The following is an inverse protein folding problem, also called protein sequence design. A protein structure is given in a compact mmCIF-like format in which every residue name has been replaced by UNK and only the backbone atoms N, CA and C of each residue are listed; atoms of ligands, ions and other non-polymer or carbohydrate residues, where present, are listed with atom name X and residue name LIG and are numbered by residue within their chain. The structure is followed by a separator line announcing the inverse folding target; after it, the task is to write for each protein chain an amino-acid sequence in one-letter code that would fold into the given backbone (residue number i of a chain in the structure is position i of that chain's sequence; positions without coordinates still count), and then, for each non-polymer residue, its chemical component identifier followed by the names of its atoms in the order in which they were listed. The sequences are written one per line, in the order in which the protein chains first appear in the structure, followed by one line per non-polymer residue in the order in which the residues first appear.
data_IF_192760405049
#
_entry.id   IF_192760405049
#
_cell.length_a   1.000
_cell.length_b   1.000
_cell.length_c   1.000
_cell.angle_alpha   90.00
_cell.angle_beta   90.00
_cell.angle_gamma   90.00
#
_symmetry.space_group_name_H-M   'P 1'
#
loop_
_entity.id
_entity.type
_entity.pdbx_description
1 polymer ?
#
# COMPACT_ATOMS: atom_id res chain seq x y z
N UNK A 1 14.62 -12.15 7.24
CA UNK A 1 14.83 -10.95 7.61
C UNK A 1 13.98 -10.05 8.23
N UNK A 2 13.82 -9.86 10.04
CA UNK A 2 12.85 -8.44 10.38
C UNK A 2 13.05 -7.35 10.36
N UNK A 3 12.23 -6.82 9.38
CA UNK A 3 12.24 -5.01 9.11
C UNK A 3 12.26 -4.74 10.81
N UNK A 4 13.46 -4.40 11.28
CA UNK A 4 13.50 -3.61 13.11
C UNK A 4 13.52 -2.66 12.97
N UNK A 5 12.73 -1.51 12.33
CA UNK A 5 12.76 -0.33 13.17
C UNK A 5 11.94 -1.15 14.27
N UNK A 6 12.56 -0.06 15.91
CA UNK A 6 11.98 -0.82 16.95
C UNK A 6 10.48 -0.83 16.80
N UNK A 7 9.56 -0.10 16.17
CA UNK A 7 8.26 -0.18 16.14
C UNK A 7 7.35 -0.55 15.05
N UNK A 8 8.26 -0.78 13.69
CA UNK A 8 7.55 -1.03 12.23
C UNK A 8 8.49 -2.44 12.51
N UNK A 9 7.45 -3.58 11.29
CA UNK A 9 7.75 -4.56 10.99
C UNK A 9 6.79 -4.65 9.54
N UNK A 10 7.72 -4.58 8.77
CA UNK A 10 6.98 -4.42 6.88
C UNK A 10 6.88 -6.30 6.41
N UNK A 11 7.33 -7.32 7.43
CA UNK A 11 7.65 -8.28 7.20
C UNK A 11 6.03 -9.08 7.43
N UNK A 12 4.89 -8.44 7.81
CA UNK A 12 3.92 -8.88 7.78
C UNK A 12 2.72 -8.43 6.33
N UNK A 13 2.82 -9.92 5.65
CA UNK A 13 2.17 -9.71 4.25
C UNK A 13 0.93 -8.87 4.26
N UNK A 14 0.07 -8.97 5.37
CA UNK A 14 -1.10 -9.15 5.66
C UNK A 14 -1.23 -7.03 6.20
N UNK A 15 -0.65 -6.56 6.44
CA UNK A 15 -0.78 -5.07 6.60
C UNK A 15 0.24 -3.93 6.05
N UNK A 16 -0.64 -3.35 5.12
CA UNK A 16 0.49 -2.16 4.89
C UNK A 16 -0.23 -0.71 5.49
N UNK A 17 1.22 -0.45 5.96
CA UNK A 17 1.24 0.86 6.68
C UNK A 17 1.09 2.17 5.65
N UNK A 18 0.36 3.45 6.78
CA UNK A 18 0.13 4.36 6.13
C UNK A 18 1.41 5.58 6.54
N UNK A 19 2.19 6.34 4.83
CA UNK A 19 2.92 7.13 5.92
C UNK A 19 2.35 8.30 5.34
N UNK A 20 1.53 9.51 6.67
CA UNK A 20 1.37 10.83 6.17
C UNK A 20 2.55 11.67 5.75
N UNK A 21 2.89 11.86 4.18
CA UNK A 21 3.48 13.15 3.92
C UNK A 21 3.20 14.25 4.21
N UNK A 22 3.97 14.94 5.06
CA UNK A 22 3.69 16.83 4.73
C UNK A 22 4.24 17.17 3.56
N UNK A 23 5.46 17.03 3.42
CA UNK A 23 6.47 17.24 2.61
C UNK A 23 6.75 18.81 2.97
N UNK A 24 6.51 19.87 1.94
CA UNK A 24 6.33 21.10 2.28
C UNK A 24 5.27 21.69 2.58
N UNK A 25 3.94 21.19 2.69
CA UNK A 25 2.53 21.82 2.64
C UNK A 25 2.89 22.53 4.04
N UNK A 26 3.73 22.45 5.10
CA UNK A 26 3.81 23.72 6.46
C UNK A 26 4.25 25.18 6.25
N UNK A 27 4.30 25.25 4.92
CA UNK A 27 4.44 26.77 4.09
C UNK A 27 6.03 27.40 5.66
N UNK A 28 6.87 26.63 5.57
CA UNK A 28 7.40 27.22 6.74
C UNK A 28 7.16 27.51 8.02
N UNK A 29 6.11 27.29 8.79
CA UNK A 29 5.27 27.23 10.14
C UNK A 29 5.67 26.20 10.33
N UNK A 30 6.20 26.09 11.99
CA UNK A 30 5.96 25.11 12.79
C UNK A 30 4.86 24.72 13.20
N UNK A 31 4.09 26.09 13.62
CA UNK A 31 2.63 25.68 13.93
C UNK A 31 1.70 25.01 13.39
N UNK A 32 1.93 25.45 11.79
CA UNK A 32 0.80 24.46 10.78
C UNK A 32 1.77 23.34 10.76
N UNK A 33 3.33 23.03 10.79
CA UNK A 33 3.66 21.47 10.75
C UNK A 33 3.18 20.60 12.04
N UNK A 34 3.22 21.06 13.03
CA UNK A 34 2.50 20.25 14.74
C UNK A 34 0.95 20.35 14.46
N UNK A 35 -0.06 20.71 13.81
CA UNK A 35 -1.16 20.83 13.43
C UNK A 35 -1.59 19.74 12.90
N UNK A 36 -0.94 19.73 11.79
CA UNK A 36 -0.16 18.71 10.81
C UNK A 36 0.10 17.12 11.58
N UNK A 37 0.87 17.25 12.03
CA UNK A 37 1.28 16.17 13.24
C UNK A 37 -0.43 16.08 14.13
N UNK A 38 -1.24 16.40 14.60
CA UNK A 38 -2.64 16.07 15.43
C UNK A 38 -3.29 15.84 14.51
N UNK A 39 -3.29 16.37 13.50
CA UNK A 39 -4.74 15.65 12.49
C UNK A 39 -3.96 14.26 11.96
N UNK A 40 -3.02 14.02 11.45
CA UNK A 40 -2.38 12.71 10.95
C UNK A 40 -2.67 11.49 12.13
N UNK A 41 -2.41 12.26 13.29
CA UNK A 41 -2.47 11.07 14.34
C UNK A 41 -4.21 10.77 14.93
N UNK A 42 -4.50 11.86 14.65
CA UNK A 42 -6.32 12.13 14.95
C UNK A 42 -6.80 10.97 13.96
N UNK A 43 -6.54 11.16 12.67
CA UNK A 43 -6.61 9.96 11.39
C UNK A 43 -6.38 8.77 11.63
N UNK A 44 -5.05 8.45 12.51
CA UNK A 44 -4.39 7.25 12.84
C UNK A 44 -3.59 6.70 11.16
N UNK A 45 -3.13 7.45 10.78
CA UNK A 45 -1.87 7.63 9.81
C UNK A 45 -0.75 6.56 10.82
N UNK A 46 -0.27 5.72 10.27
CA UNK A 46 1.10 4.77 11.11
C UNK A 46 2.43 5.64 11.36
N UNK A 47 2.32 6.45 10.35
CA UNK A 47 3.82 7.16 9.95
C UNK A 47 3.09 8.83 9.65
N UNK A 48 4.56 9.64 10.39
CA UNK A 48 4.35 11.06 9.77
C UNK A 48 5.57 11.07 9.39
N UNK A 49 6.03 11.91 7.67
CA UNK A 49 7.04 12.08 7.23
C UNK A 49 7.10 13.59 7.31
N UNK A 50 7.97 14.20 7.28
CA UNK A 50 8.69 15.61 6.86
C UNK A 50 10.26 15.51 6.19
N UNK A 51 10.52 16.41 5.39
CA UNK A 51 11.81 16.84 4.70
C UNK A 51 12.37 17.66 5.36
N UNK A 52 13.71 17.70 5.37
CA UNK A 52 15.12 18.30 5.50
C UNK A 52 16.14 18.35 4.20
N UNK A 53 16.14 19.27 4.20
CA UNK A 53 17.18 19.93 3.35
C UNK A 53 17.56 21.19 2.92
N UNK A 54 19.13 21.15 2.76
CA UNK A 54 19.77 22.84 2.58
C UNK A 54 19.64 22.83 0.99
N UNK A 55 18.59 24.20 0.64
CA UNK A 55 17.86 24.35 -0.56
C UNK A 55 19.17 24.75 -1.46
N UNK A 56 20.30 25.68 -1.35
CA UNK A 56 21.74 25.78 -1.54
C UNK A 56 22.63 24.57 -2.05
N UNK A 57 22.35 23.76 -0.98
CA UNK A 57 22.97 22.60 -1.85
C UNK A 57 22.45 21.56 -2.60
N UNK A 58 21.34 21.26 -2.38
CA UNK A 58 20.59 20.33 -3.10
C UNK A 58 20.17 21.07 -4.48
N UNK A 59 19.67 22.11 -4.79
CA UNK A 59 19.35 22.75 -5.69
C UNK A 59 19.96 23.99 -6.85
N UNK A 60 20.70 23.89 -7.92
CA UNK A 60 21.12 24.83 -8.57
C UNK A 60 20.50 25.99 -9.00
N UNK A 61 21.39 27.14 -8.82
CA UNK A 61 21.02 28.27 -9.13
C UNK A 61 20.15 28.38 -10.21
N UNK A 62 20.64 27.58 -11.38
CA UNK A 62 20.33 27.54 -13.11
C UNK A 62 19.04 26.39 -12.50
N UNK A 63 18.40 26.04 -11.83
CA UNK A 63 17.20 25.07 -12.00
C UNK A 63 15.82 26.02 -12.21
N UNK A 64 15.37 25.03 -13.16
CA UNK A 64 14.03 25.47 -13.34
C UNK A 64 13.02 24.86 -12.58
N UNK A 65 11.67 25.78 -12.26
CA UNK A 65 10.72 24.67 -11.74
C UNK A 65 10.05 23.64 -12.68
N UNK A 66 9.27 22.77 -11.93
CA UNK A 66 8.79 21.65 -12.99
C UNK A 66 7.25 22.89 -13.45
N UNK A 67 6.85 22.04 -14.38
CA UNK A 67 5.33 22.45 -14.55
C UNK A 67 3.94 22.98 -14.01
N UNK A 68 3.98 21.77 -13.04
CA UNK A 68 3.51 21.68 -11.87
C UNK A 68 3.74 22.58 -11.23
N UNK A 69 4.49 22.60 -10.80
CA UNK A 69 5.42 23.92 -9.61
C UNK A 69 4.82 25.46 -10.02
N UNK A 70 5.59 25.49 -11.30
CA UNK A 70 5.02 27.06 -12.35
C UNK A 70 3.26 26.95 -12.63
N UNK A 71 2.50 25.99 -12.04
CA UNK A 71 1.04 26.10 -12.57
C UNK A 71 0.80 26.47 -10.93
N UNK A 72 1.09 25.83 -9.83
CA UNK A 72 0.74 25.60 -8.67
C UNK A 72 0.97 26.94 -7.90
N UNK A 73 2.48 27.56 -7.89
CA UNK A 73 2.83 28.82 -7.36
C UNK A 73 2.62 29.80 -8.15
N UNK A 74 3.02 31.06 -7.32
CA UNK A 74 2.41 32.19 -7.64
C UNK A 74 3.68 32.88 -7.83
N UNK A 75 3.75 34.21 -9.29
CA UNK A 75 4.60 34.60 -9.56
C UNK A 75 6.26 35.45 -8.06
N UNK A 76 4.92 35.26 -7.28
CA UNK A 76 6.07 35.83 -6.01
C UNK A 76 6.60 35.06 -5.15
N UNK A 77 5.96 33.47 -5.56
CA UNK A 77 7.32 32.29 -4.81
C UNK A 77 8.37 31.71 -5.43
N UNK A 78 9.31 32.82 -5.76
CA UNK A 78 10.59 32.35 -6.44
C UNK A 78 10.67 32.15 -7.49
N UNK A 79 11.48 32.72 -8.68
CA UNK A 79 11.58 33.63 -9.91
C UNK A 79 12.73 31.83 -10.33
N UNK A 80 13.03 30.85 -9.55
CA UNK A 80 13.32 29.79 -9.88
C UNK A 80 13.07 28.87 -8.66
N UNK A 81 13.85 27.45 -9.20
CA UNK A 81 13.39 26.13 -7.92
C UNK A 81 13.98 26.80 -7.06
N UNK A 82 15.13 27.46 -6.62
CA UNK A 82 16.01 27.15 -5.79
C UNK A 82 15.10 28.27 -4.39
N UNK A 83 14.86 29.28 -5.16
CA UNK A 83 14.07 30.24 -4.25
C UNK A 83 13.28 29.97 -3.82
N UNK A 84 12.30 28.81 -4.40
CA UNK A 84 10.76 28.52 -4.03
C UNK A 84 11.41 27.19 -2.59
N UNK A 85 12.15 26.31 -2.74
CA UNK A 85 12.62 25.55 -2.17
C UNK A 85 12.98 26.10 -0.56
N UNK A 86 14.02 27.53 -0.60
CA UNK A 86 14.58 28.15 0.48
C UNK A 86 13.49 29.17 1.02
N UNK A 87 12.02 29.37 0.43
CA UNK A 87 11.05 29.26 0.53
C UNK A 87 10.15 28.95 2.31
N UNK A 88 10.27 27.45 1.51
CA UNK A 88 9.59 26.60 1.80
C UNK A 88 10.50 25.26 3.30
N UNK A 89 11.93 25.56 3.58
CA UNK A 89 12.89 24.84 3.81
C UNK A 89 12.96 25.63 5.58
N UNK A 90 12.51 23.97 6.18
CA UNK A 90 12.97 24.19 7.65
C UNK A 90 13.93 23.76 8.06
N UNK A 91 14.73 24.49 9.28
CA UNK A 91 15.73 24.75 9.75
C UNK A 91 15.86 23.09 10.68
N UNK A 92 16.93 22.93 10.93
CA UNK A 92 17.15 21.59 11.88
C UNK A 92 17.01 21.27 13.19
N UNK A 93 16.31 23.26 13.65
CA UNK A 93 16.28 22.81 14.85
C UNK A 93 14.52 23.09 15.12
N UNK A 94 13.94 23.26 13.60
CA UNK A 94 12.31 23.03 13.50
C UNK A 94 12.39 21.48 13.42
N UNK A 95 13.17 20.52 12.50
CA UNK A 95 13.11 19.32 12.99
C UNK A 95 13.04 18.43 13.88
N UNK A 96 14.41 18.90 14.54
CA UNK A 96 14.09 18.39 16.08
C UNK A 96 13.27 18.58 17.14
N UNK A 97 12.60 20.16 16.77
CA UNK A 97 11.41 19.93 17.59
C UNK A 97 10.18 19.31 17.67
N UNK A 98 10.25 19.42 16.01
CA UNK A 98 9.11 18.46 15.49
C UNK A 98 8.92 16.85 15.63
N UNK A 99 10.47 16.26 15.89
CA UNK A 99 10.94 15.10 16.11
C UNK A 99 9.82 15.18 17.74
N UNK A 100 10.60 16.13 18.26
CA UNK A 100 10.11 15.79 19.83
C UNK A 100 8.59 16.02 20.55
N UNK A 101 7.86 16.52 19.31
CA UNK A 101 6.61 16.64 19.62
C UNK A 101 5.93 15.48 18.50
N UNK A 102 6.27 15.31 17.76
CA UNK A 102 6.24 13.41 17.45
C UNK A 102 6.17 12.41 18.55
N UNK A 103 6.73 12.48 19.12
CA UNK A 103 7.31 11.65 20.53
C UNK A 103 6.43 11.75 21.42
N UNK A 104 6.38 12.70 22.03
CA UNK A 104 5.52 13.58 22.63
C UNK A 104 3.93 13.02 22.72
N UNK A 105 3.32 12.62 21.29
CA UNK A 105 2.52 12.08 20.86
C UNK A 105 2.07 11.03 20.42
N UNK A 106 2.82 10.32 20.98
CA UNK A 106 3.66 8.66 20.27
C UNK A 106 2.95 8.74 18.97
N UNK A 107 3.52 9.61 18.23
CA UNK A 107 3.94 9.62 16.44
C UNK A 107 4.68 9.14 16.11
N UNK A 108 4.76 7.96 15.26
CA UNK A 108 5.90 7.83 14.63
C UNK A 108 6.71 8.98 13.74
N UNK A 109 7.59 9.39 13.71
CA UNK A 109 8.60 9.70 12.76
C UNK A 109 9.48 9.70 11.64
N UNK A 110 9.37 10.16 10.52
CA UNK A 110 10.27 9.61 9.01
C UNK A 110 10.27 11.09 8.85
N UNK A 111 11.99 10.95 8.33
CA UNK A 111 12.21 12.26 7.61
C UNK A 111 13.01 11.71 6.23
N UNK A 112 12.88 13.03 5.11
CA UNK A 112 13.35 12.42 3.69
C UNK A 112 14.48 13.40 4.24
N UNK A 113 16.41 12.62 3.31
CA UNK A 113 17.28 13.10 3.24
C UNK A 113 17.50 13.38 1.92
N UNK A 114 17.98 14.43 1.77
CA UNK A 114 18.20 15.20 0.39
C UNK A 114 19.74 15.02 -0.56
N UNK A 115 20.50 15.76 0.64
CA UNK A 115 22.11 15.93 0.41
C UNK A 115 22.42 15.64 2.09
N UNK A 116 24.35 15.30 1.99
CA UNK A 116 24.61 15.09 2.53
C UNK A 116 24.87 15.72 4.30
N UNK A 117 24.40 16.71 4.55
CA UNK A 117 24.64 17.39 5.90
C UNK A 117 22.92 17.24 6.31
N UNK A 118 21.69 17.16 5.55
CA UNK A 118 20.66 16.69 6.00
C UNK A 118 20.63 15.14 6.51
N UNK A 119 21.60 14.15 5.65
CA UNK A 119 22.04 13.06 6.25
C UNK A 119 22.18 12.94 7.63
N UNK A 120 23.49 13.32 7.67
CA UNK A 120 24.56 13.57 8.92
C UNK A 120 23.49 14.23 10.04
N UNK A 121 22.82 15.30 9.50
CA UNK A 121 21.74 15.48 10.94
C UNK A 121 20.72 14.87 11.04
N UNK A 122 19.75 14.06 10.45
CA UNK A 122 19.23 13.58 10.90
C UNK A 122 19.85 12.16 11.34
N UNK A 123 20.43 11.19 11.05
CA UNK A 123 21.14 10.14 11.24
C UNK A 123 22.04 10.17 12.60
N UNK A 124 23.11 10.85 12.86
CA UNK A 124 23.84 11.30 14.01
C UNK A 124 23.50 12.30 14.85
N UNK A 125 22.70 13.17 14.25
CA UNK A 125 22.49 14.04 15.64
C UNK A 125 21.13 14.38 16.01
N UNK A 126 19.79 13.64 15.29
CA UNK A 126 18.62 12.86 15.86
C UNK A 126 18.48 11.34 16.02
N UNK A 127 19.43 11.09 15.50
CA UNK A 127 19.57 9.24 16.00
C UNK A 127 18.45 8.39 15.44
N UNK A 128 18.54 9.30 13.88
CA UNK A 128 17.11 8.16 13.25
C UNK A 128 18.00 7.05 12.72
N UNK A 129 17.16 5.96 12.83
CA UNK A 129 17.98 4.77 12.12
C UNK A 129 17.12 3.74 11.24
N UNK A 130 15.81 4.94 10.83
CA UNK A 130 15.47 4.76 9.16
C UNK A 130 15.27 6.16 8.51
N UNK A 131 15.32 6.16 7.02
CA UNK A 131 15.33 7.41 6.46
C UNK A 131 14.69 7.13 4.95
N UNK A 132 14.28 8.04 4.88
CA UNK A 132 13.55 8.19 3.18
C UNK A 132 14.12 8.67 2.28
N UNK A 133 14.73 7.97 1.18
CA UNK A 133 15.56 8.75 -0.26
C UNK A 133 14.06 9.01 -1.11
N UNK A 134 14.69 9.76 -1.58
CA UNK A 134 13.52 10.54 -2.35
C UNK A 134 13.89 10.09 -4.03
N UNK A 135 12.54 10.15 -4.78
CA UNK A 135 12.84 9.61 -6.46
C UNK A 135 14.27 9.85 -6.56
N UNK A 136 14.70 11.60 -6.91
CA UNK A 136 15.18 12.47 -7.61
C UNK A 136 17.14 11.61 -6.85
N UNK A 137 17.14 11.00 -6.31
CA UNK A 137 18.02 10.51 -5.34
C UNK A 137 18.60 9.13 -6.07
N UNK A 138 17.53 8.70 -6.64
CA UNK A 138 18.10 7.02 -7.11
C UNK A 138 19.08 6.59 -7.32
N UNK A 139 19.75 7.66 -8.63
CA UNK A 139 20.70 7.74 -9.42
C UNK A 139 22.13 8.52 -8.74
N UNK A 140 21.79 9.10 -7.70
CA UNK A 140 23.02 10.09 -6.83
C UNK A 140 23.92 8.50 -5.81
N UNK A 141 24.70 7.84 -7.17
CA UNK A 141 25.24 6.78 -6.53
C UNK A 141 26.49 7.27 -5.70
N UNK A 142 27.24 8.32 -5.56
CA UNK A 142 27.68 8.93 -4.37
C UNK A 142 26.87 8.85 -3.17
N UNK A 143 25.63 9.31 -3.20
CA UNK A 143 25.03 9.47 -2.21
C UNK A 143 24.62 8.39 -1.13
N UNK A 144 23.57 7.88 -2.27
CA UNK A 144 23.22 6.56 -1.59
C UNK A 144 24.65 5.65 -1.17
N UNK A 145 25.88 5.72 -1.46
CA UNK A 145 27.27 5.01 -0.68
C UNK A 145 27.24 5.28 0.70
N UNK A 146 26.91 7.02 0.91
CA UNK A 146 27.01 7.52 2.14
C UNK A 146 26.14 7.05 2.84
N UNK A 147 25.02 6.88 2.71
CA UNK A 147 23.35 6.80 3.37
C UNK A 147 23.57 5.06 3.84
N UNK A 148 24.36 3.75 2.67
CA UNK A 148 24.61 2.67 3.36
C UNK A 148 25.83 3.06 4.38
N UNK A 149 26.79 3.59 4.47
CA UNK A 149 27.88 3.40 5.12
C UNK A 149 27.35 4.45 6.72
N UNK A 150 25.79 4.67 6.73
CA UNK A 150 25.28 5.00 7.90
C UNK A 150 24.55 3.56 8.82
N UNK A 151 24.60 2.51 8.33
CA UNK A 151 23.98 1.49 8.19
C UNK A 151 22.69 1.55 9.18
N UNK A 152 22.04 2.54 8.57
CA UNK A 152 20.38 2.31 8.90
C UNK A 152 19.58 1.88 7.59
N UNK A 153 18.39 1.31 7.82
CA UNK A 153 17.17 1.33 6.83
C UNK A 153 16.57 2.20 6.40
N UNK A 154 16.36 1.85 4.88
CA UNK A 154 15.90 3.30 3.76
C UNK A 154 14.56 2.13 3.60
N UNK A 155 13.74 3.40 3.24
CA UNK A 155 12.51 3.99 2.18
C UNK A 155 12.90 4.50 0.87
N UNK A 156 13.25 3.55 -0.04
CA UNK A 156 13.41 4.00 -1.13
C UNK A 156 12.45 4.63 -2.26
N UNK A 157 12.28 5.50 -2.59
CA UNK A 157 11.11 5.67 -3.88
C UNK A 157 11.96 5.80 -5.12
N UNK A 158 11.04 5.02 -6.24
CA UNK A 158 11.61 4.73 -7.60
C UNK A 158 11.09 5.34 -8.58
N UNK A 159 10.52 6.57 -8.70
CA UNK A 159 9.58 7.62 -9.65
C UNK A 159 10.90 7.89 -10.22
N UNK A 160 10.64 7.84 -11.78
CA UNK A 160 11.46 8.51 -12.79
C UNK A 160 12.48 7.44 -12.87
N UNK A 161 12.70 6.24 -12.63
CA UNK A 161 13.58 5.47 -13.28
C UNK A 161 13.32 4.38 -13.66
N UNK A 162 14.07 3.49 -14.12
CA UNK A 162 13.82 2.68 -15.59
C UNK A 162 14.96 1.28 -13.97
N UNK A 163 14.30 -0.02 -14.49
CA UNK A 163 14.66 -0.91 -13.71
C UNK A 163 16.26 -1.41 -12.83
N UNK A 164 16.74 -0.99 -14.09
CA UNK A 164 18.56 -1.32 -14.35
C UNK A 164 18.98 0.03 -12.65
N UNK A 165 18.34 1.13 -12.84
CA UNK A 165 18.83 1.79 -11.94
C UNK A 165 18.43 1.95 -10.90
N UNK A 166 17.02 1.12 -10.07
CA UNK A 166 16.79 0.44 -9.20
C UNK A 166 17.42 -0.70 -8.48
N UNK A 167 17.98 -1.21 -9.50
CA UNK A 167 18.96 -2.79 -9.08
C UNK A 167 20.85 -1.93 -8.52
N UNK A 168 20.68 -0.78 -9.55
CA UNK A 168 22.24 0.02 -8.63
C UNK A 168 22.01 0.37 -7.83
N UNK A 169 20.97 1.41 -7.37
CA UNK A 169 20.65 2.01 -6.15
C UNK A 169 20.94 0.89 -4.80
N UNK A 170 19.85 -0.22 -5.34
CA UNK A 170 20.09 -1.44 -4.53
C UNK A 170 21.16 -1.87 -3.72
N UNK A 171 22.05 -2.29 -5.09
CA UNK A 171 23.43 -2.84 -5.12
C UNK A 171 24.46 -1.66 -4.28
N UNK A 172 24.40 -0.93 -4.81
CA UNK A 172 25.23 0.50 -3.84
C UNK A 172 24.91 0.66 -2.53
N UNK A 173 23.43 0.62 -1.83
CA UNK A 173 23.47 0.54 -0.47
C UNK A 173 23.55 -0.43 0.51
N UNK A 174 22.99 -1.95 -0.29
CA UNK A 174 23.70 -3.34 0.33
C UNK A 174 25.15 -3.05 0.55
N UNK A 175 26.46 -3.04 -0.09
CA UNK A 175 27.54 -3.16 -0.47
C UNK A 175 27.96 -2.21 0.56
N UNK A 176 27.44 -0.87 0.52
CA UNK A 176 27.69 0.24 1.43
C UNK A 176 27.42 -0.08 3.60
N UNK A 177 26.30 -1.04 3.16
CA UNK A 177 25.97 -1.76 4.58
C UNK A 177 25.16 -0.98 5.14
N UNK A 178 23.59 -0.79 4.27
CA UNK A 178 22.45 -0.66 4.82
C UNK A 178 22.02 -1.68 5.07
N UNK A 179 20.78 -1.56 6.22
CA UNK A 179 20.58 -2.87 6.88
C UNK A 179 19.39 -3.62 5.84
N UNK A 180 18.43 -2.66 6.32
CA UNK A 180 17.33 -3.04 4.96
C UNK A 180 16.76 -1.96 4.02
N UNK A 181 16.17 -2.50 3.23
CA UNK A 181 15.40 -1.48 1.95
C UNK A 181 13.97 -1.76 1.86
N UNK A 182 13.02 -1.08 2.16
CA UNK A 182 12.14 -1.13 1.14
C UNK A 182 11.84 -0.05 -0.02
N UNK A 183 11.11 -0.63 -1.27
CA UNK A 183 10.89 0.24 -2.26
C UNK A 183 9.81 0.95 -2.35
N UNK A 184 9.49 1.87 -3.27
CA UNK A 184 8.33 2.51 -3.27
C UNK A 184 7.65 2.79 -4.56
N UNK A 185 7.05 1.63 -5.53
CA UNK A 185 6.67 2.70 -6.36
C UNK A 185 5.88 3.85 -6.36
N UNK A 186 6.20 4.73 -7.81
CA UNK A 186 6.14 6.13 -7.77
C UNK A 186 5.82 6.88 -8.74
N UNK A 187 5.39 7.33 -9.27
CA UNK A 187 5.27 8.21 -10.18
C UNK A 187 5.70 10.24 -9.95
N UNK A 188 6.56 10.78 -10.79
CA UNK A 188 6.96 12.18 -10.15
C UNK A 188 6.41 13.27 -10.90
N UNK A 189 5.39 12.55 -10.50
CA UNK A 189 4.01 13.42 -11.12
C UNK A 189 2.82 14.40 -10.12
N UNK A 190 2.72 15.66 -10.35
CA UNK A 190 1.70 16.24 -9.19
C UNK A 190 0.51 16.88 -9.55
N UNK A 191 -0.90 16.62 -10.13
CA UNK A 191 -1.17 15.45 -9.53
C UNK A 191 -0.85 14.17 -10.92
N UNK A 192 -0.28 12.75 -10.72
CA UNK A 192 -0.22 12.13 -11.57
C UNK A 192 -1.47 11.51 -12.35
N UNK A 193 -1.77 11.33 -13.44
CA UNK A 193 -2.80 10.81 -13.84
C UNK A 193 -3.30 9.40 -13.71
N UNK A 194 -4.47 8.73 -13.62
CA UNK A 194 -4.26 6.96 -13.45
C UNK A 194 -4.14 6.53 -14.24
N UNK A 195 -3.85 7.05 -15.61
CA UNK A 195 -3.92 6.04 -16.60
C UNK A 195 -1.89 5.76 -16.37
N UNK A 196 -1.19 6.64 -15.82
CA UNK A 196 -0.49 6.37 -15.63
C UNK A 196 0.33 5.75 -14.76
N UNK A 197 -0.46 5.65 -13.44
CA UNK A 197 0.40 5.14 -12.12
C UNK A 197 1.04 3.56 -12.43
N UNK A 198 0.84 2.87 -13.22
CA UNK A 198 1.38 1.73 -13.36
C UNK A 198 1.62 0.81 -12.36
N UNK A 199 0.17 0.85 -11.73
CA UNK A 199 0.48 -0.36 -10.14
C UNK A 199 0.91 -1.90 -10.03
N UNK A 200 0.42 -2.20 -11.05
CA UNK A 200 1.30 -3.65 -11.61
C UNK A 200 2.99 -3.80 -11.73
N UNK A 201 3.95 -2.13 -11.87
CA UNK A 201 5.17 -2.03 -11.55
C UNK A 201 5.45 -2.12 -10.46
N UNK A 202 4.98 -2.74 -8.68
CA UNK A 202 5.15 -2.81 -8.09
C UNK A 202 5.24 -4.35 -7.60
N UNK A 203 4.49 -5.18 -8.84
CA UNK A 203 4.48 -6.80 -8.65
C UNK A 203 6.02 -6.80 -9.61
N UNK A 204 6.44 -6.57 -10.63
CA UNK A 204 7.87 -6.53 -11.21
C UNK A 204 8.86 -6.09 -10.34
N UNK A 205 8.75 -4.95 -9.41
CA UNK A 205 10.20 -4.63 -8.65
C UNK A 205 10.07 -5.69 -7.50
N UNK A 206 9.22 -6.29 -7.02
CA UNK A 206 8.71 -7.39 -5.51
C UNK A 206 9.45 -8.70 -6.38
N UNK A 207 9.47 -8.92 -7.81
CA UNK A 207 9.57 -10.21 -8.43
C UNK A 207 11.58 -9.76 -8.50
N UNK A 208 11.56 -9.14 -9.03
CA UNK A 208 13.07 -8.41 -9.56
C UNK A 208 13.97 -8.30 -8.13
N UNK A 209 13.50 -8.10 -7.21
CA UNK A 209 14.47 -8.07 -5.86
C UNK A 209 14.22 -8.46 -4.87
N UNK A 210 13.15 -9.17 -4.77
CA UNK A 210 13.15 -9.97 -3.92
C UNK A 210 12.55 -8.97 -2.12
N UNK A 211 12.58 -7.90 -2.17
CA UNK A 211 12.45 -6.76 -1.08
C UNK A 211 11.10 -6.56 -1.18
N UNK A 212 10.51 -5.96 0.49
CA UNK A 212 9.24 -5.15 0.24
C UNK A 212 8.58 -4.19 -0.67
N UNK A 213 7.86 -3.92 -0.99
CA UNK A 213 7.62 -2.92 -2.15
C UNK A 213 6.36 -2.26 -1.60
N UNK A 214 5.75 -1.01 -1.42
CA UNK A 214 4.95 0.02 -1.62
C UNK A 214 4.67 0.52 -2.50
N UNK A 215 3.68 1.83 -2.61
CA UNK A 215 3.46 2.79 -3.10
C UNK A 215 3.72 4.34 -2.67
N UNK A 216 4.24 5.40 -3.48
CA UNK A 216 4.05 6.55 -3.01
C UNK A 216 3.17 7.17 -4.48
N UNK A 217 2.06 7.98 -4.02
CA UNK A 217 1.31 8.62 -4.78
C UNK A 217 1.03 9.63 -4.58
N UNK A 218 1.08 9.97 -5.80
CA UNK A 218 1.22 11.24 -6.06
C UNK A 218 -0.61 11.77 -7.25
N UNK A 219 -1.30 10.99 -7.01
CA UNK A 219 -2.86 11.04 -8.05
C UNK A 219 -4.06 11.76 -6.99
N UNK A 220 -4.83 12.22 -7.36
CA UNK A 220 -5.93 12.35 -6.72
C UNK A 220 -6.43 11.92 -6.00
N UNK A 221 -7.50 12.31 -4.75
CA UNK A 221 -8.16 10.78 -4.15
C UNK A 221 -7.73 9.63 -3.85
N UNK A 222 -7.72 8.62 -3.11
CA UNK A 222 -7.62 7.42 -2.65
C UNK A 222 -7.53 6.16 -2.81
N UNK A 223 -8.10 6.25 -4.38
CA UNK A 223 -8.53 4.74 -5.22
C UNK A 223 -7.24 4.18 -5.11
N UNK A 224 -6.65 4.85 -5.89
CA UNK A 224 -4.96 4.18 -6.10
C UNK A 224 -4.24 3.68 -5.20
N UNK A 225 -4.32 4.32 -4.03
CA UNK A 225 -3.53 3.77 -2.47
C UNK A 225 -4.49 2.49 -2.37
N UNK A 226 -5.80 2.59 -2.59
CA UNK A 226 -6.54 1.51 -1.92
C UNK A 226 -6.32 0.12 -2.62
N UNK A 227 -6.09 0.63 -4.22
CA UNK A 227 -6.11 -0.62 -5.52
C UNK A 227 -4.26 -0.83 -5.08
N UNK A 228 -3.13 0.03 -4.69
CA UNK A 228 -2.25 -0.53 -4.40
C UNK A 228 -1.84 -1.52 -3.46
N UNK A 229 -2.54 -0.90 -2.11
CA UNK A 229 -2.79 -1.95 -1.30
C UNK A 229 -3.22 -3.33 -1.07
N UNK A 230 -4.55 -3.78 -2.16
CA UNK A 230 -4.94 -4.61 -2.59
C UNK A 230 -3.58 -5.55 -3.55
N UNK A 231 -2.90 -4.58 -4.00
CA UNK A 231 -2.06 -5.74 -4.92
C UNK A 231 -0.91 -5.79 -3.87
N UNK A 232 -1.15 -5.83 -3.14
CA UNK A 232 0.15 -6.12 -2.25
C UNK A 232 1.70 -5.42 -1.78
N UNK A 233 0.74 -4.18 -1.46
CA UNK A 233 1.74 -2.80 -1.30
C UNK A 233 1.97 -3.07 0.29
N UNK A 234 3.08 -2.93 0.62
CA UNK A 234 3.83 -3.30 2.34
C UNK A 234 3.48 -1.82 2.75
N UNK A 235 3.41 -0.83 2.49
CA UNK A 235 3.29 0.88 2.77
C UNK A 235 2.58 1.79 1.78
N UNK A 236 1.92 2.52 2.00
CA UNK A 236 1.24 3.60 1.19
C UNK A 236 2.17 5.04 1.55
N UNK A 237 2.37 5.65 0.82
CA UNK A 237 3.15 6.88 1.07
C UNK A 237 2.32 7.81 0.52
N UNK A 238 1.39 8.64 0.69
CA UNK A 238 0.68 9.75 0.37
C UNK A 238 1.10 11.62 0.69
N UNK A 239 0.77 12.34 -0.07
CA UNK A 239 0.54 13.84 0.78
C UNK A 239 -0.36 14.15 1.15
N UNK A 240 -0.27 14.64 2.46
CA UNK A 240 -1.63 15.19 3.10
C UNK A 240 -1.54 16.88 3.18
N UNK A 241 -2.41 17.49 3.39
CA UNK A 241 -2.56 18.91 3.32
C UNK A 241 -3.94 19.47 4.63
N UNK A 242 -3.63 20.67 5.35
CA UNK A 242 -5.24 21.02 6.72
C UNK A 242 -5.98 21.70 5.44
N UNK A 243 -5.43 22.18 4.35
CA UNK A 243 -6.56 22.80 3.12
C UNK A 243 -5.54 22.79 1.77
N UNK A 244 -6.62 22.57 1.03
CA UNK A 244 -6.10 22.67 -0.62
C UNK A 244 -5.79 23.41 -1.52
N UNK A 245 -6.55 24.48 -0.82
CA UNK A 245 -6.53 26.06 -1.12
C UNK A 245 -5.46 27.11 -0.40
N UNK A 246 -4.47 26.29 0.54
CA UNK A 246 -3.31 27.25 0.80
C UNK A 246 -2.31 27.11 -0.17
N UNK A 247 -1.70 28.20 -0.20
CA UNK A 247 -0.49 28.25 -0.72
C UNK A 247 0.65 27.10 -1.10
N UNK A 248 1.07 27.36 -2.21
CA UNK A 248 2.62 26.22 -1.95
C UNK A 248 2.33 25.01 -3.17
N UNK A 249 3.12 24.53 -3.39
CA UNK A 249 3.12 23.97 -4.57
C UNK A 249 2.38 22.61 -4.94
N UNK A 250 2.55 21.44 -3.36
CA UNK A 250 1.96 20.72 -3.33
C UNK A 250 0.86 20.36 -2.79
N UNK A 251 -0.15 21.44 -2.27
CA UNK A 251 -1.18 21.40 -1.83
C UNK A 251 -2.64 21.05 -2.70
N UNK A 252 -2.28 21.28 -3.65
CA UNK A 252 -3.14 20.96 -4.44
C UNK A 252 -3.48 19.28 -5.44
N UNK A 253 -2.56 19.01 -4.97
CA UNK A 253 -2.29 17.36 -5.24
C UNK A 253 -2.33 16.76 -4.02
N UNK A 254 -2.49 16.72 -2.82
CA UNK A 254 -2.27 16.63 -1.15
C UNK A 254 -4.02 16.33 -0.90
N UNK A 255 -3.98 15.19 0.02
CA UNK A 255 -5.17 14.67 0.39
C UNK A 255 -5.88 15.67 1.45
N UNK A 256 -6.82 15.54 2.00
CA UNK A 256 -7.58 17.30 3.25
C UNK A 256 -7.66 15.75 4.49
N UNK A 257 -8.09 16.16 5.64
CA UNK A 257 -8.28 15.38 7.07
C UNK A 257 -8.79 14.51 6.64
N UNK A 258 -10.12 14.36 5.50
CA UNK A 258 -11.21 13.77 6.16
C UNK A 258 -10.82 12.25 5.00
N UNK A 259 -9.95 12.78 3.95
CA UNK A 259 -9.78 11.77 2.80
C UNK A 259 -8.37 10.86 3.23
N UNK A 260 -7.83 11.61 4.42
CA UNK A 260 -6.77 10.90 5.60
C UNK A 260 -7.62 9.77 5.95
N UNK A 261 -8.83 10.33 6.59
CA UNK A 261 -9.55 9.56 7.31
C UNK A 261 -9.68 8.35 6.51
N UNK A 262 -10.57 8.89 5.51
CA UNK A 262 -11.21 7.88 4.50
C UNK A 262 -10.07 6.68 3.91
N UNK A 263 -8.76 7.54 3.90
CA UNK A 263 -7.61 6.36 3.53
C UNK A 263 -7.63 5.33 4.46
N UNK A 264 -7.04 5.52 5.89
CA UNK A 264 -6.61 4.80 6.67
C UNK A 264 -8.15 3.78 7.23
N UNK A 265 -9.41 4.09 6.66
CA UNK A 265 -10.43 3.24 6.50
C UNK A 265 -10.36 2.44 5.50
N UNK A 266 -10.07 2.85 4.41
CA UNK A 266 -9.74 2.05 3.40
C UNK A 266 -8.91 0.99 3.53
N UNK A 267 -7.84 1.56 4.00
CA UNK A 267 -6.83 0.07 3.82
C UNK A 267 -6.97 -0.31 5.19
N UNK A 268 -7.98 -0.20 6.09
CA UNK A 268 -8.08 -0.94 7.20
C UNK A 268 -8.72 -2.29 6.54
N UNK A 269 -10.22 -1.97 5.80
CA UNK A 269 -11.34 -2.86 4.93
C UNK A 269 -10.37 -3.59 3.84
N UNK A 270 -9.63 -3.01 3.83
CA UNK A 270 -8.76 -3.85 2.35
C UNK A 270 -7.72 -4.89 3.10
N UNK A 271 -6.88 -4.45 4.15
CA UNK A 271 -6.12 -5.90 4.51
C UNK A 271 -7.55 -6.79 5.46
N UNK A 272 -8.28 -6.73 6.05
CA UNK A 272 -9.21 -7.60 6.72
C UNK A 272 -10.24 -8.51 5.00
N UNK A 273 -10.45 -7.28 4.16
CA UNK A 273 -10.85 -8.13 2.94
C UNK A 273 -10.03 -9.28 2.08
N UNK A 274 -9.02 -9.02 2.01
CA UNK A 274 -7.93 -9.67 1.04
C UNK A 274 -7.51 -11.01 2.02
N UNK A 275 -7.73 -11.64 2.86
CA UNK A 275 -7.87 -12.85 3.86
C UNK A 275 -6.69 -13.56 3.24
N UNK A 276 -7.34 -14.60 2.36
CA UNK A 276 -6.13 -15.94 2.64
C UNK A 276 -6.13 -16.20 0.45
N UNK A 277 -5.36 -16.80 0.37
CA UNK A 277 -5.00 -17.16 -1.32
C UNK A 277 -6.20 -18.33 -1.51
N UNK A 278 -6.53 -18.76 0.03
CA UNK A 278 -7.30 -21.06 -0.01
C UNK A 278 -8.46 -20.26 -0.55
N UNK A 279 -9.00 -20.87 -1.74
CA UNK A 279 -11.09 -20.96 -2.12
C UNK A 279 -11.64 -21.63 -1.42
N UNK A 280 -12.34 -21.38 -0.37
CA UNK A 280 -12.96 -22.49 0.35
C UNK A 280 -14.35 -21.57 1.00
N UNK A 281 -15.59 -22.15 1.31
CA UNK A 281 -16.70 -21.37 1.87
C UNK A 281 -16.43 -20.45 2.98
N UNK A 282 -17.13 -19.26 2.40
CA UNK A 282 -16.20 -18.47 4.11
C UNK A 282 -17.00 -19.03 5.80
N UNK A 283 -16.72 -18.66 6.86
CA UNK A 283 -17.37 -19.16 7.97
C UNK A 283 -18.66 -18.29 8.17
N UNK A 284 -19.23 -18.05 7.15
CA UNK A 284 -20.29 -17.46 7.57
C UNK A 284 -21.58 -17.88 6.67
N UNK A 285 -20.93 -18.96 5.54
CA UNK A 285 -21.56 -19.27 4.66
C UNK A 285 -21.61 -21.32 5.18
N UNK A 286 -21.07 -21.48 6.27
CA UNK A 286 -20.63 -22.86 6.48
C UNK A 286 -21.88 -23.49 6.58
N UNK A 287 -23.37 -22.69 7.49
CA UNK A 287 -24.22 -23.30 8.20
C UNK A 287 -25.27 -23.49 7.12
N UNK A 288 -25.03 -22.33 5.66
CA UNK A 288 -25.90 -22.71 4.68
C UNK A 288 -25.64 -23.83 3.25
N UNK A 289 -24.67 -24.45 3.87
CA UNK A 289 -24.40 -25.04 2.97
C UNK A 289 -25.01 -26.55 2.66
N UNK A 290 -25.64 -26.95 3.24
CA UNK A 290 -26.82 -27.50 3.35
C UNK A 290 -27.91 -27.74 2.86
N UNK A 291 -28.48 -26.03 2.32
CA UNK A 291 -29.41 -25.84 2.89
C UNK A 291 -29.61 -25.39 1.20
N UNK A 292 -28.17 -24.67 0.66
CA UNK A 292 -28.05 -23.88 -0.63
C UNK A 292 -27.62 -24.83 -1.88
N UNK A 293 -26.47 -25.76 -1.07
CA UNK A 293 -26.33 -26.79 -1.99
C UNK A 293 -27.50 -28.20 -2.58
N UNK A 294 -26.91 -29.19 -4.10
CA UNK A 294 -28.32 -29.77 -4.51
C UNK A 294 -27.51 -31.35 -4.56
N UNK A 295 -28.37 -31.69 -4.76
CA UNK A 295 -28.49 -33.36 -4.51
C UNK A 295 -29.38 -33.82 -5.47
N UNK A 296 -29.19 -35.19 -5.91
CA UNK A 296 -30.06 -35.86 -6.61
C UNK A 296 -31.18 -35.95 -6.52
N UNK A 297 -32.41 -35.98 -6.72
CA UNK A 297 -33.44 -36.19 -6.09
C UNK A 297 -34.68 -37.24 -6.94
N UNK A 298 -35.29 -38.00 -6.81
CA UNK A 298 -36.05 -38.72 -8.14
C UNK A 298 -36.97 -37.59 -8.43
N UNK A 299 -36.87 -37.39 -9.76
CA UNK A 299 -38.12 -36.59 -10.72
C UNK A 299 -39.23 -37.02 -11.03
N UNK A 300 -39.60 -38.63 -10.69
CA UNK A 300 -40.90 -39.52 -10.58
C UNK A 300 -39.96 -40.41 -9.26
N UNK A 301 -41.51 -41.24 -9.07
CA UNK A 301 -41.60 -42.60 -8.33
C UNK A 301 -40.43 -43.66 -9.18
N UNK A 302 -39.67 -43.85 -8.31
CA UNK A 302 -38.78 -45.07 -8.69
C UNK A 302 -38.69 -46.83 -8.07
N UNK A 303 -39.71 -47.87 -8.88
CA UNK A 303 -40.05 -48.99 -7.76
C UNK A 303 -38.45 -49.72 -7.53
N UNK A 304 -38.62 -50.21 -6.10
CA UNK A 304 -37.58 -51.57 -6.14
C UNK A 304 -37.28 -52.12 -7.02
N UNK A 305 -35.78 -52.19 -7.51
CA UNK A 305 -35.54 -53.17 -8.62
C UNK A 305 -34.89 -52.42 -9.57
N UNK A 306 -35.69 -51.54 -10.33
CA UNK A 306 -35.67 -50.82 -11.81
C UNK A 306 -34.43 -50.66 -11.57
N UNK A 307 -33.98 -49.87 -12.63
CA UNK A 307 -32.12 -49.31 -13.08
C UNK A 307 -32.74 -48.23 -13.64
N UNK A 308 -31.91 -47.20 -12.49
CA UNK A 308 -31.91 -45.77 -12.80
C UNK A 308 -31.49 -45.40 -14.19
N UNK A 309 -32.38 -44.00 -14.73
CA UNK A 309 -31.82 -43.59 -15.42
C UNK A 309 -32.29 -42.22 -16.12
N UNK A 310 -31.64 -41.83 -16.50
CA UNK A 310 -31.39 -40.26 -16.58
C UNK A 310 -32.61 -39.56 -16.35
N UNK A 311 -33.46 -39.42 -17.25
CA UNK A 311 -34.76 -38.92 -16.98
C UNK A 311 -35.30 -38.98 -15.86
N UNK A 312 -34.72 -39.97 -15.18
CA UNK A 312 -36.18 -40.23 -13.71
C UNK A 312 -34.88 -39.12 -12.57
N UNK A 313 -34.42 -38.73 -12.74
CA UNK A 313 -33.42 -38.09 -11.91
C UNK A 313 -33.39 -36.44 -11.90
N UNK A 314 -34.04 -35.64 -10.85
CA UNK A 314 -33.70 -34.20 -10.86
C UNK A 314 -32.66 -33.48 -10.06
N UNK A 315 -32.07 -32.62 -10.11
CA UNK A 315 -31.61 -31.53 -9.39
C UNK A 315 -31.85 -30.68 -8.72
N UNK A 316 -32.21 -31.06 -7.11
CA UNK A 316 -33.00 -30.07 -6.78
C UNK A 316 -31.88 -29.57 -5.09
N UNK A 317 -32.30 -28.97 -4.32
CA UNK A 317 -32.06 -28.45 -3.10
C UNK A 317 -32.79 -29.49 -1.87
N UNK A 318 -32.32 -29.90 -1.09
CA UNK A 318 -31.00 -29.70 0.17
C UNK A 318 -29.92 -30.40 -0.67
N UNK A 319 -28.76 -29.88 -0.20
CA UNK A 319 -27.74 -31.17 0.11
C UNK A 319 -28.22 -32.16 1.47
N UNK A 320 -28.02 -33.63 1.12
CA UNK A 320 -28.34 -34.31 1.94
C UNK A 320 -28.20 -35.69 1.25
N UNK A 321 -28.13 -35.79 -0.35
CA UNK A 321 -28.49 -36.88 -0.55
C UNK A 321 -27.17 -37.03 -1.83
N UNK A 322 -27.15 -38.16 -3.26
CA UNK A 322 -25.81 -38.22 -3.84
C UNK A 322 -25.74 -37.07 -4.54
N UNK A 323 -24.26 -36.41 -4.60
CA UNK A 323 -23.97 -35.19 -5.11
C UNK A 323 -24.53 -35.32 -6.77
N UNK A 324 -24.90 -34.41 -7.51
CA UNK A 324 -24.79 -34.33 -8.74
C UNK A 324 -23.94 -34.96 -9.69
N UNK A 325 -22.35 -34.65 -9.00
CA UNK A 325 -21.21 -34.51 -9.62
C UNK A 325 -20.94 -36.33 -9.87
N UNK A 326 -22.07 -37.25 -9.42
CA UNK A 326 -21.74 -38.27 -9.23
C UNK A 326 -23.20 -39.19 -9.90
N UNK A 327 -23.82 -38.10 -10.81
CA UNK A 327 -24.69 -38.38 -11.67
C UNK A 327 -24.82 -39.61 -12.40
N UNK A 328 -23.47 -39.79 -13.18
CA UNK A 328 -23.50 -40.37 -14.19
C UNK A 328 -22.70 -41.90 -13.28
N UNK A 329 -22.18 -41.98 -12.22
CA UNK A 329 -21.53 -43.44 -11.23
C UNK A 329 -22.99 -44.09 -10.72
N UNK A 330 -24.19 -43.49 -10.58
CA UNK A 330 -25.47 -44.14 -10.22
C UNK A 330 -26.55 -44.52 -11.64
N UNK A 331 -26.26 -43.68 -12.92
CA UNK A 331 -27.07 -44.20 -13.83
C UNK A 331 -26.74 -45.80 -14.24
N UNK A 332 -27.63 -46.73 -14.59
CA UNK A 332 -27.75 -47.99 -14.29
C UNK A 332 -27.77 -48.83 -13.04
N UNK A 333 -27.83 -48.39 -12.10
CA UNK A 333 -27.31 -49.20 -10.82
C UNK A 333 -28.96 -49.22 -10.62
N UNK A 334 -29.51 -50.30 -9.52
CA UNK A 334 -30.49 -50.64 -9.40
C UNK A 334 -30.72 -50.25 -7.76
N UNK A 335 -32.20 -49.65 -7.84
CA UNK A 335 -32.78 -48.88 -6.49
C UNK A 335 -33.29 -50.47 -5.91
N UNK A 336 -32.56 -50.77 -4.17
CA UNK A 336 -32.72 -51.39 -3.12
C UNK A 336 -34.25 -51.42 -2.63
N UNK A 337 -34.63 -49.91 -2.58
CA UNK A 337 -35.85 -50.03 -2.25
C UNK A 337 -36.92 -49.26 -2.90
N UNK A 338 -38.09 -48.47 -3.09
CA UNK A 338 -38.70 -47.72 -3.54
C UNK A 338 -38.54 -46.32 -3.31
N UNK A 339 -38.10 -45.45 -3.77
CA UNK A 339 -37.97 -43.53 -4.11
C UNK A 339 -38.99 -43.26 -4.43
N UNK A 340 -39.36 -42.06 -3.43
CA UNK A 340 -40.84 -41.41 -4.02
C UNK A 340 -40.05 -40.39 -5.26
N UNK A 341 -41.28 -39.54 -5.53
CA UNK A 341 -41.13 -38.59 -6.17
C UNK A 341 -40.66 -37.26 -5.53
N UNK A 342 -39.64 -36.25 -5.81
CA UNK A 342 -38.77 -35.60 -4.82
C UNK A 342 -38.16 -36.14 -3.73
N UNK A 343 -37.83 -37.24 -3.52
CA UNK A 343 -37.19 -37.91 -2.56
C UNK A 343 -35.21 -37.63 -2.98
N UNK A 344 -34.85 -37.16 -1.59
CA UNK A 344 -33.05 -37.37 -1.85
C UNK A 344 -32.93 -39.26 -2.79
N UNK A 345 -32.27 -39.03 -3.49
CA UNK A 345 -31.38 -40.15 -3.38
C UNK A 345 -30.16 -40.91 -2.62
N UNK A 346 -30.04 -41.57 -1.97
CA UNK A 346 -29.14 -41.71 -1.34
C UNK A 346 -28.30 -42.87 -1.59
N UNK A 347 -26.82 -42.82 -1.36
CA UNK A 347 -26.00 -44.31 -1.87
C UNK A 347 -26.76 -45.17 -1.08
N UNK A 348 -27.06 -45.31 -0.28
CA UNK A 348 -27.75 -46.73 0.66
C UNK A 348 -28.89 -47.36 -0.21
N UNK A 349 -29.72 -46.45 -1.05
CA UNK A 349 -30.49 -46.80 -1.96
C UNK A 349 -30.53 -47.78 -3.13
N UNK A 350 -28.96 -47.99 -3.76
CA UNK A 350 -28.76 -48.01 -4.97
C UNK A 350 -27.30 -49.76 -4.42
N UNK A 351 -28.01 -50.37 -5.62
CA UNK A 351 -27.23 -51.79 -5.49
C UNK A 351 -26.24 -52.12 -7.11
#
# INVERSE_FOLDING_TARGET
MNFVCKDFSFDKPDKTYLIAEVGVNHNRDIAIAKKMVEVAREAKADIIKFQLFDSEKEVSIHADKADYQKKNTSDNEGLNQLEMCKALELSPENIKELKAFCEKLKMPFLCTAFEKYSLNYLVDGLGLKTIKIPSPEITNIPFLRQIGQKKVSVILSTGASHLHEVALAIQTLKEAGCKEIVLLHCVSQYPTPYEDLNLRAMHTMKQAFGLPVGFSDHSLGIEADIAAAALGAVVIEKHFTLDRNMKGPDHKASIEPDELRALVKGLTIANKALGSYIKQPATCEQGNLSLIRKSLVAGIEIEKGKRLEENMIEIKRPMGGVSPADLDKIIGLRVNRTIQADELIHWEDLA
#
